data_IF_532919751449
#
_entry.id   IF_532919751449
#
_cell.length_a   1.000
_cell.length_b   1.000
_cell.length_c   1.000
_cell.angle_alpha   90.00
_cell.angle_beta   90.00
_cell.angle_gamma   90.00
#
_symmetry.space_group_name_H-M   'P 1'
#
loop_
_entity.id
_entity.type
_entity.pdbx_description
1 polymer ?
#
# COMPACT_ATOMS: atom_id res chain seq x y z
N UNK A 1 19.75 -5.63 0.33
CA UNK A 1 19.17 -7.10 1.53
C UNK A 1 17.76 -6.76 1.54
N UNK A 2 17.10 -7.57 0.18
CA UNK A 2 15.84 -7.57 -0.10
C UNK A 2 15.01 -8.82 -0.20
N UNK A 3 14.17 -8.96 0.31
CA UNK A 3 13.03 -10.35 0.26
C UNK A 3 12.79 -10.16 2.08
N UNK A 4 11.42 -10.04 2.18
CA UNK A 4 10.42 -10.63 3.38
C UNK A 4 9.49 -11.15 2.82
N UNK A 5 9.50 -12.41 2.55
CA UNK A 5 8.36 -13.63 2.21
C UNK A 5 7.16 -13.95 2.69
N UNK A 6 5.89 -12.68 3.09
CA UNK A 6 4.87 -13.07 3.07
C UNK A 6 4.23 -14.02 3.22
N UNK A 7 4.21 -15.43 3.19
CA UNK A 7 3.87 -16.78 2.36
C UNK A 7 2.99 -17.45 4.06
N UNK A 8 2.25 -16.69 4.43
CA UNK A 8 1.47 -17.69 5.85
C UNK A 8 -0.01 -16.83 5.33
N UNK A 9 -0.47 -17.80 4.92
CA UNK A 9 -2.10 -17.46 4.62
C UNK A 9 -3.17 -18.56 4.96
N UNK A 10 -2.88 -18.90 6.61
CA UNK A 10 -3.98 -19.66 6.87
C UNK A 10 -4.98 -19.10 7.53
N UNK A 11 -6.04 -19.42 6.25
CA UNK A 11 -7.61 -18.71 6.12
C UNK A 11 -8.27 -20.31 6.74
N UNK A 12 -8.21 -20.06 7.90
CA UNK A 12 -9.80 -20.70 8.74
C UNK A 12 -10.47 -19.74 8.79
N UNK A 13 -11.51 -19.73 8.52
CA UNK A 13 -12.47 -19.01 8.65
C UNK A 13 -14.31 -19.74 8.72
N UNK A 14 -14.34 -20.44 9.53
CA UNK A 14 -15.65 -20.43 9.46
C UNK A 14 -16.80 -20.06 8.81
N UNK A 15 -17.82 -20.42 8.27
CA UNK A 15 -18.63 -20.16 7.21
C UNK A 15 -19.97 -19.92 8.18
N UNK A 16 -20.22 -19.06 8.17
CA UNK A 16 -22.17 -18.63 9.16
C UNK A 16 -22.88 -18.96 8.29
N UNK A 17 -23.73 -20.15 8.52
CA UNK A 17 -25.05 -21.02 8.35
C UNK A 17 -25.90 -19.59 7.76
N UNK A 18 -26.23 -19.71 6.63
CA UNK A 18 -27.29 -19.34 5.83
C UNK A 18 -27.31 -18.33 4.47
N UNK A 19 -26.99 -19.52 3.81
CA UNK A 19 -27.61 -19.34 2.44
C UNK A 19 -27.20 -20.77 1.44
N UNK A 20 -28.70 -21.43 1.69
CA UNK A 20 -29.03 -22.06 0.79
C UNK A 20 -28.81 -22.01 -1.01
N UNK A 21 -27.63 -22.21 -1.49
CA UNK A 21 -27.57 -21.98 -3.33
C UNK A 21 -27.37 -23.80 -3.53
N UNK A 22 -28.74 -23.92 -4.09
CA UNK A 22 -29.03 -25.11 -5.08
C UNK A 22 -28.75 -25.10 -5.80
N UNK A 23 -26.67 -25.90 -5.90
CA UNK A 23 -26.10 -26.06 -6.69
C UNK A 23 -26.84 -27.70 -7.42
N UNK A 24 -27.91 -27.51 -8.48
CA UNK A 24 -28.01 -28.73 -9.28
C UNK A 24 -26.69 -29.82 -9.49
N UNK A 25 -26.84 -31.21 -9.21
CA UNK A 25 -26.17 -31.97 -9.46
C UNK A 25 -26.44 -32.25 -10.94
N UNK A 26 -25.43 -31.80 -11.95
CA UNK A 26 -25.58 -32.09 -13.19
C UNK A 26 -23.93 -32.73 -13.66
N UNK A 27 -23.84 -33.88 -13.76
CA UNK A 27 -22.42 -34.15 -14.09
C UNK A 27 -22.16 -34.10 -16.05
N UNK A 28 -20.76 -33.73 -15.45
CA UNK A 28 -19.87 -33.57 -17.06
C UNK A 28 -19.93 -32.34 -17.83
N UNK A 29 -18.24 -32.04 -17.45
CA UNK A 29 -17.29 -32.36 -18.46
C UNK A 29 -16.45 -30.58 -18.35
N UNK A 30 -15.03 -31.06 -18.18
CA UNK A 30 -13.76 -30.42 -18.04
C UNK A 30 -13.51 -29.06 -19.42
N UNK A 31 -13.29 -27.82 -18.75
CA UNK A 31 -12.97 -26.46 -19.78
C UNK A 31 -14.49 -25.93 -19.66
N UNK A 32 -14.57 -25.16 -18.76
CA UNK A 32 -15.07 -23.84 -18.55
C UNK A 32 -14.46 -22.97 -17.63
N UNK A 33 -13.39 -22.86 -16.63
CA UNK A 33 -12.80 -22.06 -15.98
C UNK A 33 -12.37 -20.85 -16.38
N UNK A 34 -13.45 -19.96 -17.11
CA UNK A 34 -12.81 -19.09 -17.80
C UNK A 34 -14.01 -17.78 -17.97
N UNK A 35 -15.33 -17.51 -17.55
CA UNK A 35 -16.24 -17.02 -17.73
C UNK A 35 -17.18 -16.05 -16.73
N UNK A 36 -16.44 -16.33 -15.38
CA UNK A 36 -17.40 -15.80 -14.45
C UNK A 36 -16.74 -14.10 -13.71
N UNK A 37 -15.48 -13.90 -14.08
CA UNK A 37 -14.94 -12.61 -13.70
C UNK A 37 -15.32 -11.73 -14.65
N UNK A 38 -16.80 -11.13 -14.79
CA UNK A 38 -17.61 -10.02 -15.22
C UNK A 38 -16.46 -8.44 -14.75
N UNK A 39 -15.77 -7.99 -15.47
CA UNK A 39 -15.13 -6.89 -15.18
C UNK A 39 -15.98 -6.16 -14.83
N UNK A 40 -16.60 -5.12 -13.78
CA UNK A 40 -17.91 -4.57 -13.20
C UNK A 40 -16.74 -3.23 -14.00
N UNK A 41 -17.51 -2.76 -14.55
CA UNK A 41 -16.66 -1.72 -15.35
C UNK A 41 -17.01 -0.16 -14.36
N UNK A 42 -17.22 -0.58 -13.08
CA UNK A 42 -17.87 0.83 -11.92
C UNK A 42 -16.16 0.83 -10.83
N UNK A 43 -15.31 0.06 -11.38
CA UNK A 43 -14.48 -0.08 -10.17
C UNK A 43 -13.55 1.32 -10.37
N UNK A 44 -13.78 2.15 -11.46
CA UNK A 44 -12.81 3.21 -11.46
C UNK A 44 -13.34 4.57 -11.14
N UNK A 45 -14.93 4.61 -10.14
CA UNK A 45 -15.08 5.86 -9.82
C UNK A 45 -13.94 6.41 -8.67
N UNK A 46 -12.89 7.26 -9.37
CA UNK A 46 -12.06 7.33 -8.49
C UNK A 46 -11.61 7.76 -7.09
N UNK A 47 -12.09 6.85 -6.38
CA UNK A 47 -11.72 7.06 -4.78
C UNK A 47 -10.02 7.67 -4.55
N UNK A 48 -10.79 9.10 -4.83
CA UNK A 48 -9.25 10.68 -4.54
C UNK A 48 -9.09 9.90 -3.33
N UNK A 49 -8.05 9.02 -2.66
CA UNK A 49 -6.90 9.01 -1.67
C UNK A 49 -6.38 10.57 -1.41
N UNK A 50 -7.27 10.67 -0.10
CA UNK A 50 -7.33 12.33 0.07
C UNK A 50 -6.07 12.77 0.92
N UNK A 51 -5.59 11.12 1.57
CA UNK A 51 -4.13 11.09 2.23
C UNK A 51 -2.69 11.74 1.24
N UNK A 52 -2.84 10.74 0.15
CA UNK A 52 -2.33 11.14 -1.18
C UNK A 52 -1.81 13.04 -1.59
N UNK A 53 -2.86 13.82 -1.32
CA UNK A 53 -3.00 15.26 -1.93
C UNK A 53 -2.63 15.66 -0.87
N UNK A 54 -3.21 15.42 0.21
CA UNK A 54 -2.44 15.98 1.63
C UNK A 54 -0.60 16.09 1.81
N UNK A 55 0.26 14.88 1.44
CA UNK A 55 1.26 14.43 1.15
C UNK A 55 1.67 15.93 0.83
N UNK A 56 1.50 15.43 -0.96
CA UNK A 56 2.08 16.79 -1.86
C UNK A 56 2.10 18.23 -1.65
N UNK A 57 0.97 18.35 -0.76
CA UNK A 57 0.80 19.55 -0.16
C UNK A 57 1.66 19.98 0.73
N UNK A 58 2.23 19.05 1.65
CA UNK A 58 3.31 18.76 2.66
C UNK A 58 4.70 18.94 2.37
N UNK A 59 4.86 18.24 1.51
CA UNK A 59 6.07 18.10 0.99
C UNK A 59 6.84 19.51 1.25
N UNK A 60 6.43 20.87 0.22
CA UNK A 60 7.25 22.53 -0.12
C UNK A 60 7.27 22.80 1.59
N UNK A 61 6.83 22.21 2.61
CA UNK A 61 7.09 22.21 4.14
C UNK A 61 8.03 22.09 5.35
N UNK A 62 8.26 20.98 4.14
CA UNK A 62 9.50 19.87 5.15
C UNK A 62 10.94 19.99 3.81
N UNK A 63 11.41 21.41 3.67
CA UNK A 63 12.44 21.21 2.68
C UNK A 63 13.97 20.90 3.31
N UNK A 64 13.64 20.96 4.35
CA UNK A 64 15.03 21.12 5.34
C UNK A 64 15.20 19.65 5.62
N UNK A 65 14.71 18.52 6.31
CA UNK A 65 14.91 17.24 6.04
C UNK A 65 15.15 16.76 4.92
N UNK A 66 13.99 17.18 4.01
CA UNK A 66 14.27 16.74 2.27
C UNK A 66 15.89 16.75 1.94
N UNK A 67 16.59 17.92 2.10
CA UNK A 67 18.04 18.04 1.50
C UNK A 67 18.80 17.15 2.33
N UNK A 68 18.82 16.70 3.74
CA UNK A 68 19.52 15.60 4.52
C UNK A 68 19.43 14.65 3.69
N UNK A 69 18.29 14.18 3.78
CA UNK A 69 18.01 12.63 3.01
C UNK A 69 18.51 13.18 1.65
N UNK A 70 18.28 13.75 0.75
CA UNK A 70 18.45 13.73 -0.67
C UNK A 70 20.50 13.87 -0.48
N UNK A 71 20.87 14.43 0.49
CA UNK A 71 22.52 14.55 1.04
C UNK A 71 23.33 13.04 1.26
N UNK A 72 22.03 12.58 2.23
CA UNK A 72 22.24 11.13 2.79
C UNK A 72 22.78 10.30 1.41
N UNK A 73 21.34 10.28 0.58
CA UNK A 73 21.41 9.70 -0.54
C UNK A 73 22.67 9.42 -1.49
N UNK A 74 23.29 10.81 -2.02
CA UNK A 74 24.37 10.94 -2.37
C UNK A 74 25.24 10.35 -1.88
N UNK A 75 25.66 10.12 -0.53
CA UNK A 75 26.97 9.72 0.13
C UNK A 75 26.72 8.17 0.20
N UNK A 76 25.73 7.65 -0.26
CA UNK A 76 25.16 6.15 0.14
C UNK A 76 25.65 5.66 -1.48
N UNK A 77 25.04 5.92 -2.54
CA UNK A 77 25.37 5.55 -3.68
C UNK A 77 26.99 5.16 -4.21
N UNK A 78 27.49 5.96 -3.64
CA UNK A 78 29.10 5.41 -3.66
C UNK A 78 29.72 4.27 -3.14
N UNK A 79 28.83 3.46 -2.17
CA UNK A 79 29.03 3.02 -0.77
C UNK A 79 28.12 1.38 -1.54
N UNK A 80 29.42 0.63 -1.94
CA UNK A 80 29.36 -0.67 -2.06
C UNK A 80 28.64 -1.74 -0.86
N UNK A 81 29.38 -1.56 0.07
CA UNK A 81 29.43 -2.23 1.72
C UNK A 81 28.07 -2.89 1.96
N UNK A 82 27.11 -1.96 1.77
CA UNK A 82 25.61 -2.67 2.65
C UNK A 82 25.40 -2.22 3.41
N UNK A 83 26.58 -1.53 4.48
CA UNK A 83 26.12 -1.14 5.98
C UNK A 83 25.82 0.36 6.41
N UNK A 84 25.80 1.13 5.07
CA UNK A 84 25.40 2.49 5.34
C UNK A 84 24.09 2.62 4.96
N UNK A 85 23.14 3.55 5.91
CA UNK A 85 21.85 3.38 5.72
C UNK A 85 21.29 5.21 5.82
N UNK A 86 20.47 5.77 4.79
CA UNK A 86 19.62 6.72 5.42
C UNK A 86 18.42 6.77 6.62
N UNK A 87 18.60 5.76 6.72
CA UNK A 87 16.90 5.58 7.74
C UNK A 87 16.44 6.81 8.77
N UNK A 88 17.80 7.11 9.47
CA UNK A 88 17.64 7.92 10.37
C UNK A 88 16.83 9.16 9.52
N UNK A 89 17.49 9.69 8.53
CA UNK A 89 17.28 11.39 7.69
C UNK A 89 16.06 10.66 7.32
N UNK A 90 15.74 9.43 6.59
CA UNK A 90 14.44 9.09 6.34
C UNK A 90 13.38 9.37 7.04
N UNK A 91 13.40 8.83 8.29
CA UNK A 91 12.47 9.04 9.63
C UNK A 91 12.17 10.50 10.06
N UNK A 92 13.35 11.13 9.96
CA UNK A 92 12.80 12.84 10.24
C UNK A 92 12.48 13.66 9.39
N UNK A 93 12.76 13.32 7.80
CA UNK A 93 11.84 13.93 6.49
C UNK A 93 10.05 13.24 6.83
N UNK A 94 9.72 12.20 7.20
CA UNK A 94 8.48 11.29 7.01
C UNK A 94 7.90 11.88 8.51
N UNK A 95 8.80 11.87 9.47
CA UNK A 95 7.94 12.71 10.79
C UNK A 95 7.32 13.86 10.82
N UNK A 96 8.01 14.74 9.60
CA UNK A 96 7.94 16.23 9.36
C UNK A 96 6.43 16.12 8.35
N UNK A 97 6.83 15.31 7.78
CA UNK A 97 5.18 14.68 6.95
C UNK A 97 3.83 14.48 7.50
N UNK A 98 3.93 13.52 8.04
CA UNK A 98 3.21 13.13 8.96
C UNK A 98 2.75 14.00 10.16
N UNK A 99 3.50 15.21 10.62
CA UNK A 99 3.07 16.14 11.38
C UNK A 99 2.00 16.98 10.89
N UNK A 100 2.78 17.23 9.68
CA UNK A 100 1.80 18.18 8.56
C UNK A 100 0.55 17.70 8.29
N UNK A 101 0.33 16.27 8.18
CA UNK A 101 -0.73 15.41 7.14
C UNK A 101 -1.44 15.48 8.26
N UNK A 102 -1.06 14.69 9.70
CA UNK A 102 -2.40 14.86 10.73
C UNK A 102 -3.60 15.35 11.46
N UNK A 103 -3.30 16.57 11.20
CA UNK A 103 -4.47 17.78 11.28
C UNK A 103 -5.40 17.56 10.37
N UNK A 104 -5.08 17.41 9.44
CA UNK A 104 -5.60 17.90 7.76
C UNK A 104 -6.82 16.51 7.47
N UNK A 105 -5.83 15.48 7.80
CA UNK A 105 -6.59 13.87 7.78
C UNK A 105 -7.51 14.21 8.19
N UNK A 106 -7.24 14.26 9.81
CA UNK A 106 -9.09 13.68 10.76
C UNK A 106 -9.72 15.32 10.21
N UNK A 107 -10.15 15.92 9.51
CA UNK A 107 -10.63 16.89 9.15
C UNK A 107 -11.29 16.21 8.19
N UNK A 108 -11.41 15.67 7.51
CA UNK A 108 -11.88 14.72 6.16
C UNK A 108 -12.52 13.33 6.54
N UNK A 109 -12.13 12.83 7.65
CA UNK A 109 -12.82 11.63 7.79
C UNK A 109 -14.05 11.95 8.71
#
# INVERSE_FOLDING_TARGET
>A
MDEVPVHLLFIGYSIPKSQFVFYSFGLLNSRALAASIALDPRADEELVDQKKYLEEACKPKCVKPLIQYQSCIKRIKDDESGHKHCTGQYFDYWSCIDHCVAPRLFEKI
#
